data_IF_193522810261
#
_entry.id   IF_193522810261
#
_cell.length_a   1.000
_cell.length_b   1.000
_cell.length_c   1.000
_cell.angle_alpha   90.00
_cell.angle_beta   90.00
_cell.angle_gamma   90.00
#
_symmetry.space_group_name_H-M   'P 1'
#
loop_
_entity.id
_entity.type
_entity.pdbx_description
1 polymer ?
#
# COMPACT_ATOMS: atom_id res chain seq x y z
N UNK A 1 10.15 2.22 10.14
CA UNK A 1 8.73 2.02 9.41
C UNK A 1 8.05 1.67 9.32
N UNK A 2 6.52 1.94 9.88
CA UNK A 2 5.10 0.91 9.43
C UNK A 2 4.58 0.92 8.74
N UNK A 3 4.44 0.12 7.81
CA UNK A 3 3.98 0.42 6.22
C UNK A 3 3.13 -0.88 6.51
N UNK A 4 1.06 -0.24 6.38
CA UNK A 4 0.29 -0.71 6.42
C UNK A 4 -0.10 -0.57 4.99
N UNK A 5 -0.99 -1.46 4.47
CA UNK A 5 -1.63 -1.70 2.78
C UNK A 5 -3.05 -2.17 3.00
N UNK A 6 -3.33 -1.55 2.59
CA UNK A 6 -5.41 -1.36 2.23
C UNK A 6 -5.59 -2.25 1.04
N UNK A 7 -6.32 -3.50 1.16
CA UNK A 7 -6.75 -4.19 -0.11
C UNK A 7 -8.03 -4.63 -0.49
N UNK A 8 -8.27 -5.12 -0.98
CA UNK A 8 -9.42 -6.01 -1.36
C UNK A 8 -9.78 -6.91 -2.17
N UNK A 9 -10.57 -7.80 -2.02
CA UNK A 9 -10.69 -9.01 -2.36
C UNK A 9 -10.25 -9.23 -3.80
N UNK A 10 -9.99 -9.67 -5.19
CA UNK A 10 -9.92 -9.82 -6.55
C UNK A 10 -9.17 -8.97 -6.84
N UNK A 11 -7.84 -8.03 -6.27
CA UNK A 11 -7.59 -7.32 -6.35
C UNK A 11 -6.01 -7.67 -6.98
N UNK A 12 -6.10 -7.47 -8.10
CA UNK A 12 -4.81 -8.16 -8.87
C UNK A 12 -3.54 -7.15 -8.25
N UNK A 13 -3.70 -5.53 -8.46
CA UNK A 13 -2.65 -4.67 -8.29
C UNK A 13 -2.12 -4.52 -6.83
N UNK A 14 -3.11 -5.50 -5.75
CA UNK A 14 -3.17 -5.77 -4.06
C UNK A 14 -1.89 -6.50 -4.49
N UNK A 15 -1.98 -7.79 -4.68
CA UNK A 15 -0.70 -8.83 -5.18
C UNK A 15 0.31 -8.01 -5.17
N UNK A 16 0.56 -7.26 -6.26
CA UNK A 16 1.74 -6.86 -6.96
C UNK A 16 2.61 -6.01 -5.89
N UNK A 17 1.65 -5.26 -5.02
CA UNK A 17 2.14 -4.01 -3.86
C UNK A 17 2.88 -4.98 -2.84
N UNK A 18 2.03 -6.14 -2.67
CA UNK A 18 2.80 -7.38 -1.18
C UNK A 18 3.76 -7.46 -2.09
N UNK A 19 4.12 -7.96 -3.75
CA UNK A 19 5.61 -8.29 -4.10
C UNK A 19 6.78 -6.85 -3.77
N UNK A 20 6.29 -6.63 -4.11
CA UNK A 20 6.79 -4.79 -4.40
C UNK A 20 7.78 -4.94 -2.75
N UNK A 21 6.89 -4.98 -1.58
CA UNK A 21 7.31 -4.76 0.16
C UNK A 21 7.81 -5.99 0.20
N UNK A 22 7.83 -6.99 -0.38
CA UNK A 22 8.43 -7.99 -0.04
C UNK A 22 10.05 -8.29 -0.19
N UNK A 23 10.57 -7.69 -2.13
CA UNK A 23 11.42 -6.89 -2.65
C UNK A 23 12.25 -6.23 -1.73
N UNK A 24 11.41 -5.26 -0.97
CA UNK A 24 12.18 -3.91 -0.19
C UNK A 24 12.67 -4.08 1.15
N UNK A 25 12.02 -5.64 1.17
CA UNK A 25 12.76 -6.71 2.84
C UNK A 25 12.32 -5.78 3.99
N UNK A 26 10.88 -5.62 3.60
CA UNK A 26 10.51 -4.44 5.61
C UNK A 26 8.88 -5.62 5.60
N UNK A 27 8.93 -5.20 6.60
CA UNK A 27 7.49 -6.01 7.11
C UNK A 27 6.38 -5.15 6.76
N UNK A 28 5.53 -5.46 7.03
CA UNK A 28 4.04 -4.57 6.96
C UNK A 28 2.71 -5.26 7.12
N UNK A 29 1.88 -4.60 7.20
CA UNK A 29 0.55 -4.72 7.78
C UNK A 29 -0.43 -5.09 7.23
N UNK A 30 -1.29 -6.11 6.69
CA UNK A 30 -2.35 -6.25 5.38
C UNK A 30 -4.12 -5.91 5.94
N UNK A 31 -4.58 -5.26 5.58
CA UNK A 31 -6.17 -4.44 6.00
C UNK A 31 -6.79 -5.03 5.38
N UNK A 32 -7.75 -6.00 5.19
CA UNK A 32 -8.26 -6.62 4.07
C UNK A 32 -9.77 -5.37 4.43
N UNK A 33 -10.29 -5.19 3.33
CA UNK A 33 -11.59 -4.00 3.02
C UNK A 33 -12.72 -5.27 3.32
N UNK A 34 -13.92 -4.83 4.52
CA UNK A 34 -14.89 -5.39 4.97
C UNK A 34 -14.23 -6.92 5.64
N UNK A 35 -13.25 -7.02 6.48
CA UNK A 35 -12.50 -7.99 7.32
C UNK A 35 -11.74 -6.72 8.02
N UNK A 36 -10.57 -6.24 8.21
CA UNK A 36 -10.62 -4.96 8.99
C UNK A 36 -10.83 -3.48 8.85
N UNK A 37 -11.75 -3.18 7.72
CA UNK A 37 -11.83 -1.87 8.00
C UNK A 37 -13.01 -1.92 6.82
N UNK A 38 -13.90 -0.82 6.92
CA UNK A 38 -14.94 -0.22 5.70
C UNK A 38 -14.11 0.61 5.16
N UNK A 39 -15.06 0.72 3.44
CA UNK A 39 -14.17 1.83 2.42
C UNK A 39 -14.50 3.03 3.44
N UNK A 40 -16.08 3.41 4.41
CA UNK A 40 -16.22 4.70 4.79
C UNK A 40 -15.13 5.03 6.07
N UNK A 41 -14.55 4.01 6.33
CA UNK A 41 -13.28 4.21 7.95
C UNK A 41 -12.37 4.75 6.93
N UNK A 42 -11.61 3.29 5.69
CA UNK A 42 -10.39 3.84 5.21
C UNK A 42 -10.46 5.79 4.58
N UNK A 43 -11.90 5.97 3.79
CA UNK A 43 -12.39 7.58 3.12
C UNK A 43 -11.92 8.50 4.50
N UNK A 44 -12.16 8.33 5.56
CA UNK A 44 -12.04 9.07 6.17
C UNK A 44 -10.73 9.63 6.96
N UNK A 45 -10.14 8.75 6.80
CA UNK A 45 -8.51 8.57 7.57
C UNK A 45 -7.98 9.10 6.28
N UNK A 46 -8.54 8.81 5.17
CA UNK A 46 -7.81 9.25 3.88
C UNK A 46 -8.39 9.22 2.58
N UNK A 47 -8.82 10.89 3.30
CA UNK A 47 -10.02 11.36 1.51
C UNK A 47 -8.99 11.33 0.24
N UNK A 48 -8.18 11.13 0.12
CA UNK A 48 -7.62 10.85 -1.34
C UNK A 48 -7.37 9.53 -2.03
N UNK A 49 -7.96 8.77 -1.18
CA UNK A 49 -7.72 7.23 -1.82
C UNK A 49 -8.80 6.67 -2.15
N UNK A 50 -8.98 6.63 -3.82
CA UNK A 50 -9.87 6.47 -3.97
C UNK A 50 -9.87 4.95 -5.57
N UNK A 51 -8.94 4.07 -4.78
CA UNK A 51 -8.72 2.84 -5.42
C UNK A 51 -7.95 2.25 -4.43
N UNK A 52 -7.78 0.64 -4.87
CA UNK A 52 -6.74 -0.34 -3.98
C UNK A 52 -6.16 -0.90 -4.62
N UNK A 53 -4.69 -1.00 -4.28
CA UNK A 53 -3.93 -1.35 -2.88
C UNK A 53 -4.15 0.54 -2.39
N UNK A 54 -4.20 0.28 -0.83
CA UNK A 54 -3.76 2.17 -0.85
C UNK A 54 -2.46 1.64 0.46
N UNK A 55 -1.30 2.35 0.23
CA UNK A 55 -0.16 2.07 1.12
C UNK A 55 -0.17 3.33 2.17
N UNK A 56 0.02 3.05 3.34
CA UNK A 56 0.47 3.92 4.34
C UNK A 56 2.05 3.97 5.17
N UNK A 57 2.49 4.70 5.47
CA UNK A 57 3.82 4.56 5.81
C UNK A 57 4.06 5.93 7.17
N UNK A 58 4.06 5.18 8.44
CA UNK A 58 4.24 5.93 9.12
C UNK A 58 2.80 6.62 9.75
N UNK A 59 2.05 6.18 8.85
CA UNK A 59 0.58 6.88 9.32
C UNK A 59 0.23 7.67 7.86
N UNK A 60 1.39 7.98 7.22
CA UNK A 60 1.09 9.01 5.61
C UNK A 60 1.00 8.50 4.74
N UNK A 61 -0.59 9.04 3.69
CA UNK A 61 -0.70 8.57 2.61
C UNK A 61 -0.13 8.52 1.81
N UNK A 62 0.58 7.40 1.18
CA UNK A 62 1.69 6.85 -0.16
C UNK A 62 0.96 6.90 -1.19
N UNK A 63 -0.02 6.34 -0.95
CA UNK A 63 -0.99 5.72 -2.77
C UNK A 63 -1.22 4.44 -2.95
N UNK A 64 -1.59 4.52 -3.94
CA UNK A 64 -1.44 3.18 -4.62
C UNK A 64 -0.41 2.68 -5.30
N UNK A 65 -0.47 1.20 -5.98
CA UNK A 65 0.63 0.82 -6.37
C UNK A 65 1.89 1.86 -7.17
N UNK A 66 1.40 2.74 -8.27
CA UNK A 66 2.54 3.63 -8.70
C UNK A 66 3.30 4.11 -7.68
N UNK A 67 2.27 5.23 -6.76
CA UNK A 67 2.90 5.99 -6.27
C UNK A 67 4.02 4.63 -5.35
N UNK A 68 3.24 3.72 -4.41
CA UNK A 68 4.33 3.01 -3.68
C UNK A 68 5.51 2.50 -4.42
N UNK A 69 5.92 2.48 -5.89
CA UNK A 69 6.74 2.32 -6.97
C UNK A 69 7.79 3.08 -6.47
N UNK A 70 7.41 4.28 -6.82
CA UNK A 70 8.34 5.99 -6.66
C UNK A 70 8.69 6.14 -5.27
N UNK A 71 7.85 5.69 -4.13
CA UNK A 71 8.04 6.03 -3.08
C UNK A 71 9.14 5.39 -2.52
N UNK A 72 9.40 3.46 -2.95
CA UNK A 72 10.76 2.50 -2.90
C UNK A 72 11.78 3.04 -3.47
N UNK A 73 11.28 3.23 -4.81
CA UNK A 73 12.56 3.60 -5.57
C UNK A 73 13.47 4.70 -5.20
N UNK A 74 12.65 5.99 -4.48
CA UNK A 74 13.62 7.26 -3.97
C UNK A 74 13.95 7.08 -2.55
N UNK A 75 12.95 5.86 -1.51
CA UNK A 75 13.74 5.45 -1.00
C UNK A 75 15.62 4.72 -0.89
N UNK A 76 15.44 4.32 -2.17
CA UNK A 76 16.20 3.56 -2.62
C UNK A 76 16.39 1.78 -2.08
N UNK A 77 15.04 1.40 -1.87
CA UNK A 77 14.78 0.17 -1.25
C UNK A 77 14.66 -0.86 -2.17
N UNK A 78 13.95 -0.10 -3.50
CA UNK A 78 13.75 -1.27 -4.38
C UNK A 78 14.71 -0.81 -5.79
N UNK A 79 15.16 -1.53 -6.56
CA UNK A 79 15.42 -0.64 -7.62
C UNK A 79 14.66 -0.43 -9.01
N UNK A 80 14.84 0.65 -9.75
CA UNK A 80 13.66 0.75 -10.64
C UNK A 80 13.74 0.19 -12.28
N UNK A 81 14.87 -0.67 -12.11
CA UNK A 81 15.46 -1.41 -13.48
C UNK A 81 15.11 -2.75 -12.71
N UNK A 82 14.17 -3.26 -14.16
CA UNK A 82 14.24 -4.75 -14.88
C UNK A 82 14.93 -5.69 -14.15
#
# INVERSE_FOLDING_TARGET
MEIIIYTMKGCGHCTRIKELIHRANVPYIEKKLDIDFTREELLEMYPKANGYPVMTVDGEFIGSLVESVKYFVEKGMVSSRK
#
